data_IF_168109340502
#
_entry.id   IF_168109340502
#
_cell.length_a   1.000
_cell.length_b   1.000
_cell.length_c   1.000
_cell.angle_alpha   90.00
_cell.angle_beta   90.00
_cell.angle_gamma   90.00
#
_symmetry.space_group_name_H-M   'P 1'
#
loop_
_entity.id
_entity.type
_entity.pdbx_description
1 polymer ?
#
# COMPACT_ATOMS: atom_id res chain seq x y z
N UNK A 1 9.20 -15.36 -3.15
CA UNK A 1 9.26 -14.17 -3.20
C UNK A 1 8.92 -13.87 -1.93
N UNK A 2 9.47 -13.25 -1.58
CA UNK A 2 9.93 -12.91 0.16
C UNK A 2 9.33 -11.13 0.50
N UNK A 3 8.66 -10.92 1.65
CA UNK A 3 7.84 -9.26 1.52
C UNK A 3 9.11 -8.70 0.72
N UNK A 4 10.20 -8.70 1.25
CA UNK A 4 11.47 -7.60 0.86
C UNK A 4 11.39 -7.48 -0.35
N UNK A 5 10.65 -7.98 -1.15
CA UNK A 5 11.43 -7.91 -2.83
C UNK A 5 10.29 -7.56 -3.52
N UNK A 6 9.16 -7.31 -2.94
CA UNK A 6 8.83 -6.01 -3.28
C UNK A 6 9.50 -4.83 -3.03
N UNK A 7 9.49 -3.70 -4.00
CA UNK A 7 10.55 -2.69 -3.87
C UNK A 7 9.86 -1.23 -2.90
N UNK A 8 8.29 -1.30 -3.16
CA UNK A 8 7.57 -0.54 -2.56
C UNK A 8 7.32 -0.72 -1.07
N UNK A 9 7.17 -2.37 -0.37
CA UNK A 9 7.05 -2.23 0.79
C UNK A 9 8.50 -2.29 1.26
N UNK A 10 9.58 -2.67 0.26
CA UNK A 10 11.25 -2.76 0.87
C UNK A 10 11.38 -1.32 1.55
N UNK A 11 11.03 -0.54 0.25
CA UNK A 11 11.27 1.04 1.03
C UNK A 11 10.20 1.63 2.28
N UNK A 12 9.40 1.45 2.46
CA UNK A 12 8.28 1.62 3.17
C UNK A 12 8.39 0.93 4.96
N UNK A 13 9.09 -0.46 4.95
CA UNK A 13 9.41 -0.95 5.96
C UNK A 13 10.92 -0.48 6.04
N UNK A 14 11.67 -0.04 5.87
CA UNK A 14 12.85 0.64 5.57
C UNK A 14 12.83 2.03 6.08
N UNK A 15 11.71 2.75 5.72
CA UNK A 15 11.68 4.19 6.23
C UNK A 15 10.85 4.45 7.12
N UNK A 16 10.26 3.41 7.82
CA UNK A 16 8.78 3.80 8.69
C UNK A 16 9.18 3.69 10.12
N UNK A 17 8.54 4.31 11.03
CA UNK A 17 9.21 4.44 12.80
C UNK A 17 8.76 3.01 13.53
N UNK A 18 9.82 2.25 14.08
CA UNK A 18 10.40 1.51 15.30
C UNK A 18 8.92 1.09 15.31
N UNK A 19 7.60 1.81 16.22
CA UNK A 19 6.92 1.51 16.59
C UNK A 19 5.69 1.19 15.49
N UNK A 20 5.67 1.23 14.55
CA UNK A 20 5.05 0.99 13.31
C UNK A 20 5.64 -0.56 12.73
N UNK A 21 6.67 -0.79 12.73
CA UNK A 21 7.34 -1.90 12.61
C UNK A 21 7.29 -2.70 13.57
N UNK A 22 6.80 -2.56 14.40
CA UNK A 22 6.79 -3.49 16.02
C UNK A 22 4.98 -4.01 15.97
N UNK A 23 4.42 -3.30 15.01
CA UNK A 23 2.66 -3.32 15.03
C UNK A 23 2.65 -4.79 13.74
N UNK A 24 3.63 -4.35 12.60
CA UNK A 24 3.69 -4.93 11.74
C UNK A 24 4.43 -6.64 12.09
N UNK A 25 5.52 -6.64 12.99
CA UNK A 25 6.38 -7.43 13.36
C UNK A 25 5.29 -8.45 14.17
N UNK A 26 4.42 -7.76 15.08
CA UNK A 26 3.21 -8.50 16.28
C UNK A 26 1.89 -9.12 14.97
N UNK A 27 1.79 -8.68 13.97
CA UNK A 27 0.82 -8.71 13.32
C UNK A 27 1.15 -10.47 12.35
N UNK A 28 2.62 -10.24 11.88
CA UNK A 28 2.99 -11.72 11.11
C UNK A 28 3.66 -13.27 11.95
N UNK A 29 4.06 -12.19 13.09
CA UNK A 29 4.84 -13.32 13.80
C UNK A 29 3.96 -13.58 15.29
N UNK A 30 2.66 -13.27 15.87
CA UNK A 30 2.14 -13.09 16.68
C UNK A 30 2.58 -12.61 18.56
N UNK A 31 4.11 -12.22 18.36
CA UNK A 31 4.83 -11.58 19.70
C UNK A 31 5.49 -10.20 18.94
N UNK A 32 5.32 -9.46 20.44
CA UNK A 32 6.48 -8.21 20.44
C UNK A 32 7.54 -8.33 20.08
N UNK A 33 8.23 -7.77 19.11
CA UNK A 33 8.73 -8.13 18.19
C UNK A 33 10.39 -7.26 19.14
N UNK A 34 11.63 -7.16 18.52
CA UNK A 34 12.84 -6.68 19.21
C UNK A 34 13.55 -5.45 18.20
N UNK A 35 15.21 -5.27 18.32
CA UNK A 35 15.92 -4.51 17.43
C UNK A 35 15.91 -5.68 15.86
N UNK A 36 15.61 -6.72 15.62
CA UNK A 36 15.54 -7.79 14.47
C UNK A 36 14.31 -7.71 13.97
N UNK A 37 13.73 -7.06 14.62
CA UNK A 37 12.40 -7.06 13.31
C UNK A 37 12.20 -6.56 12.37
N UNK A 38 13.01 -5.94 11.39
CA UNK A 38 13.20 -5.53 10.32
C UNK A 38 14.16 -6.68 8.96
N UNK A 39 15.37 -7.49 10.24
CA UNK A 39 15.44 -9.08 9.68
C UNK A 39 14.41 -10.06 9.60
N UNK A 40 13.84 -10.31 10.36
CA UNK A 40 12.43 -11.29 10.60
C UNK A 40 11.79 -10.84 9.26
N UNK A 41 11.30 -9.49 9.21
CA UNK A 41 10.64 -9.10 8.09
C UNK A 41 11.61 -9.95 6.65
N UNK A 42 12.80 -9.81 6.64
CA UNK A 42 12.93 -10.33 5.41
C UNK A 42 13.04 -11.65 4.99
N UNK A 43 12.79 -12.36 6.08
CA UNK A 43 12.46 -13.60 5.56
C UNK A 43 11.21 -14.40 5.33
N UNK A 44 10.23 -12.90 5.95
CA UNK A 44 8.96 -13.50 5.25
C UNK A 44 8.28 -13.99 4.37
N UNK A 45 7.75 -15.10 3.87
CA UNK A 45 7.01 -15.61 2.34
C UNK A 45 6.24 -15.42 2.24
N UNK A 46 5.07 -15.24 3.22
CA UNK A 46 3.97 -15.09 3.27
C UNK A 46 3.33 -16.26 4.24
N UNK A 47 1.87 -16.38 4.44
CA UNK A 47 1.46 -17.34 5.14
C UNK A 47 1.09 -18.54 4.53
N UNK A 48 1.30 -19.97 4.93
CA UNK A 48 0.75 -20.77 4.90
C UNK A 48 -0.27 -21.58 5.23
N UNK A 49 -1.33 -20.98 5.47
CA UNK A 49 -3.00 -21.30 5.31
C UNK A 49 -3.76 -21.26 3.97
N UNK A 50 -4.54 -22.05 3.81
CA UNK A 50 -5.26 -22.06 3.03
C UNK A 50 -6.93 -21.21 3.08
N UNK A 51 -7.31 -20.63 1.91
CA UNK A 51 -8.93 -19.93 2.02
C UNK A 51 -9.87 -20.95 2.59
N UNK A 52 -10.81 -20.21 3.65
CA UNK A 52 -11.39 -21.67 4.34
C UNK A 52 -10.99 -22.19 5.14
N UNK A 53 -9.91 -21.93 5.70
CA UNK A 53 -8.88 -23.21 6.50
C UNK A 53 -9.49 -22.67 8.01
N UNK A 54 -9.42 -23.57 9.11
CA UNK A 54 -9.64 -23.62 10.31
C UNK A 54 -8.32 -22.25 10.62
N UNK A 55 -6.98 -22.81 10.31
CA UNK A 55 -6.30 -21.77 10.90
C UNK A 55 -5.92 -20.38 10.06
N UNK A 56 -6.92 -20.22 9.19
CA UNK A 56 -7.77 -18.77 8.99
C UNK A 56 -8.53 -18.26 9.70
N UNK A 57 -9.34 -18.61 9.77
CA UNK A 57 -10.03 -18.24 10.45
C UNK A 57 -9.88 -17.94 11.99
N UNK A 58 -9.06 -19.03 12.66
CA UNK A 58 -8.02 -18.51 13.86
C UNK A 58 -7.60 -17.48 14.06
N UNK A 59 -6.47 -17.16 13.38
CA UNK A 59 -5.60 -16.31 12.99
C UNK A 59 -6.05 -15.06 12.79
N UNK A 60 -7.16 -14.97 11.91
CA UNK A 60 -8.01 -13.41 11.96
C UNK A 60 -8.85 -13.48 13.20
N UNK A 61 -9.41 -14.10 13.92
CA UNK A 61 -10.08 -14.11 14.92
C UNK A 61 -8.97 -13.72 16.15
N UNK A 62 -7.96 -13.93 16.28
CA UNK A 62 -6.76 -13.65 17.09
C UNK A 62 -6.43 -12.27 16.64
N UNK A 63 -6.07 -11.96 15.82
CA UNK A 63 -5.53 -10.73 15.23
C UNK A 63 -6.77 -9.50 15.76
N UNK A 64 -8.17 -9.81 15.28
CA UNK A 64 -9.20 -8.98 15.89
C UNK A 64 -8.91 -8.97 17.42
N UNK A 65 -8.82 -9.56 17.94
CA UNK A 65 -9.04 -9.67 19.80
C UNK A 65 -7.64 -8.79 20.04
N UNK A 66 -6.54 -9.44 19.46
CA UNK A 66 -5.35 -8.65 19.67
C UNK A 66 -5.14 -7.00 19.27
N UNK A 67 -5.32 -7.10 17.96
CA UNK A 67 -4.65 -5.44 17.27
C UNK A 67 -6.49 -4.57 17.85
N UNK A 68 -6.03 -3.38 17.39
CA UNK A 68 -7.09 -2.18 17.57
C UNK A 68 -7.27 -1.87 15.71
N UNK A 69 -8.63 -1.50 15.88
CA UNK A 69 -8.85 -1.03 14.54
C UNK A 69 -7.62 0.07 13.74
N UNK A 70 -7.39 0.78 14.98
CA UNK A 70 -6.37 1.88 14.58
C UNK A 70 -4.64 0.72 14.06
N UNK A 71 -4.01 -0.23 14.88
CA UNK A 71 -3.19 -0.71 14.50
C UNK A 71 -3.23 -1.38 13.25
N UNK A 72 -4.72 -2.07 12.73
CA UNK A 72 -4.96 -2.60 11.30
C UNK A 72 -4.88 -1.74 10.14
N UNK A 73 -5.46 -0.75 10.65
CA UNK A 73 -5.19 0.92 9.41
C UNK A 73 -3.71 0.79 9.12
N UNK A 74 -2.89 1.39 10.72
CA UNK A 74 -1.51 1.74 10.61
C UNK A 74 -0.92 -0.10 9.69
N UNK A 75 -1.27 -1.27 9.69
CA UNK A 75 -0.70 -2.03 9.17
C UNK A 75 -1.41 -2.36 7.61
N UNK A 76 -2.57 -1.75 7.41
CA UNK A 76 -2.90 -1.65 5.85
C UNK A 76 -2.09 -0.41 5.05
N UNK A 77 -1.95 0.81 5.74
CA UNK A 77 -1.36 1.49 4.97
C UNK A 77 -0.01 1.35 4.86
N UNK A 78 0.82 0.08 5.97
CA UNK A 78 2.18 0.39 5.64
C UNK A 78 2.66 -0.79 4.69
N UNK A 79 1.03 -1.89 4.34
CA UNK A 79 1.68 -2.88 3.24
C UNK A 79 1.02 -2.41 1.84
N UNK A 80 -0.17 -0.65 2.01
CA UNK A 80 -0.03 -0.45 0.78
C UNK A 80 -1.46 -0.82 0.30
N UNK A 81 -2.13 -1.65 1.60
CA UNK A 81 -3.84 -2.28 1.06
C UNK A 81 -4.66 -0.98 1.42
N UNK A 82 -5.51 -0.88 0.28
CA UNK A 82 -6.83 0.06 0.90
C UNK A 82 -7.90 -0.80 1.45
N UNK A 83 -8.22 -0.18 2.51
CA UNK A 83 -8.80 -0.97 3.75
C UNK A 83 -10.15 0.09 4.10
N UNK A 84 -11.10 -0.14 3.49
CA UNK A 84 -12.03 0.99 3.54
C UNK A 84 -13.47 0.47 4.36
N UNK A 85 -12.96 -0.91 5.16
CA UNK A 85 -14.00 -1.54 5.90
C UNK A 85 -13.79 -1.99 6.89
N UNK A 86 -14.83 -2.72 7.43
CA UNK A 86 -14.69 -2.70 9.14
C UNK A 86 -13.47 -4.08 9.86
N UNK A 87 -13.32 -3.78 10.68
CA UNK A 87 -12.50 -4.48 11.36
C UNK A 87 -11.30 -5.72 11.08
N UNK A 88 -12.39 -6.52 10.73
CA UNK A 88 -13.16 -8.01 10.36
C UNK A 88 -12.46 -8.29 8.95
N UNK A 89 -12.98 -7.30 7.89
CA UNK A 89 -12.66 -7.33 6.53
C UNK A 89 -11.69 -7.41 6.23
N UNK A 90 -10.89 -5.74 7.10
CA UNK A 90 -9.67 -5.19 7.13
C UNK A 90 -8.43 -6.58 7.13
N UNK A 91 -8.63 -7.13 8.75
CA UNK A 91 -8.04 -8.67 9.06
C UNK A 91 -7.70 -9.80 7.83
N UNK A 92 -9.10 -9.64 7.58
CA UNK A 92 -9.22 -11.04 6.45
C UNK A 92 -8.50 -10.52 5.06
N UNK A 93 -8.74 -9.80 4.62
CA UNK A 93 -7.93 -8.64 3.62
C UNK A 93 -6.96 -8.83 4.11
N UNK A 94 -6.09 -8.42 5.08
CA UNK A 94 -4.47 -8.69 4.93
C UNK A 94 -4.55 -9.53 5.13
N UNK A 95 -4.70 -10.40 5.73
CA UNK A 95 -4.51 -12.12 6.00
C UNK A 95 -3.98 -12.77 3.93
N UNK A 96 -5.43 -12.44 3.46
CA UNK A 96 -5.72 -12.91 2.13
C UNK A 96 -3.76 -12.55 1.49
N UNK A 97 -4.09 -11.22 1.61
CA UNK A 97 -2.59 -10.29 0.60
C UNK A 97 -1.26 -11.08 1.05
N UNK A 98 -1.48 -11.68 2.52
CA UNK A 98 -0.04 -12.05 2.96
C UNK A 98 -0.10 -13.28 2.41
N UNK A 99 -1.01 -14.16 1.94
CA UNK A 99 -0.74 -15.47 2.07
C UNK A 99 -0.02 -15.48 0.69
N UNK A 100 -0.14 -14.56 -0.44
CA UNK A 100 0.35 -14.40 -1.87
C UNK A 100 0.84 -13.38 -1.56
N UNK A 101 2.15 -13.02 -1.91
CA UNK A 101 2.98 -12.22 -1.69
C UNK A 101 2.76 -11.94 -3.74
N UNK A 102 2.57 -12.29 -4.31
CA UNK A 102 2.48 -12.54 -5.73
C UNK A 102 1.40 -11.45 -6.03
N UNK A 103 0.11 -11.76 -5.31
CA UNK A 103 -1.14 -11.06 -5.88
C UNK A 103 -1.06 -9.60 -4.74
N UNK A 104 -0.28 -9.81 -3.73
CA UNK A 104 -0.10 -8.56 -2.85
C UNK A 104 0.64 -7.42 -4.33
N UNK A 105 1.54 -8.04 -4.64
CA UNK A 105 2.64 -7.38 -5.34
C UNK A 105 1.77 -6.41 -6.85
N UNK A 106 0.79 -7.57 -7.05
CA UNK A 106 -0.17 -7.23 -8.29
C UNK A 106 -1.06 -5.95 -8.25
N UNK A 107 -1.21 -6.36 -6.43
CA UNK A 107 -2.50 -5.24 -6.05
C UNK A 107 -1.73 -3.58 -6.11
N UNK A 108 -0.36 -3.47 -5.50
CA UNK A 108 0.35 -2.70 -5.31
C UNK A 108 0.86 -1.55 -6.60
N UNK A 109 1.28 -2.52 -7.74
CA UNK A 109 1.25 -1.90 -8.97
C UNK A 109 0.23 -2.05 -9.53
N UNK A 110 -1.14 -2.09 -9.80
CA UNK A 110 -2.66 -1.91 -10.60
C UNK A 110 -2.51 -0.28 -9.74
N UNK A 111 -2.80 -0.19 -8.31
CA UNK A 111 -2.78 1.20 -7.34
C UNK A 111 -1.45 1.94 -8.39
N UNK A 112 -1.13 2.03 -8.28
CA UNK A 112 0.41 3.07 -8.65
C UNK A 112 0.39 3.61 -10.43
N UNK A 113 -0.13 1.91 -11.11
CA UNK A 113 -0.33 2.33 -12.39
C UNK A 113 -1.41 3.32 -12.73
N UNK A 114 -2.44 3.52 -11.76
CA UNK A 114 -4.00 3.91 -11.94
C UNK A 114 -3.82 5.44 -11.79
N UNK A 115 -2.47 6.04 -11.42
CA UNK A 115 -1.77 7.55 -10.57
C UNK A 115 -1.40 8.07 -12.22
N UNK A 116 -0.70 7.24 -12.51
CA UNK A 116 0.35 7.56 -13.97
C UNK A 116 -0.68 8.23 -15.08
N UNK A 117 -2.25 8.04 -15.53
CA UNK A 117 -2.78 8.64 -16.04
C UNK A 117 -3.12 10.04 -15.97
N UNK A 118 -3.20 10.01 -15.01
CA UNK A 118 -3.59 11.62 -14.47
C UNK A 118 -2.69 13.05 -14.55
N UNK A 119 -1.64 12.33 -15.07
CA UNK A 119 -0.62 13.85 -14.94
C UNK A 119 -0.30 14.11 -16.21
N UNK A 120 -0.53 13.25 -17.22
CA UNK A 120 -0.86 14.03 -18.88
C UNK A 120 -1.31 14.62 -19.30
N UNK A 121 -3.06 14.78 -18.37
CA UNK A 121 -3.51 15.26 -18.97
C UNK A 121 -3.95 17.03 -18.30
N UNK A 122 -2.76 17.31 -17.52
CA UNK A 122 -2.66 18.65 -17.14
C UNK A 122 -1.93 19.48 -17.98
N UNK A 123 -1.01 18.94 -18.80
CA UNK A 123 0.46 19.26 -19.47
C UNK A 123 -0.49 20.05 -21.00
N UNK A 124 -1.67 19.28 -21.24
CA UNK A 124 -2.28 19.75 -22.71
C UNK A 124 -3.40 20.93 -22.58
N UNK A 125 -3.99 21.37 -21.09
CA UNK A 125 -4.68 22.68 -21.08
C UNK A 125 -3.80 24.04 -21.15
N UNK A 126 -2.52 23.78 -20.67
CA UNK A 126 -1.82 25.11 -20.86
C UNK A 126 -1.18 25.41 -21.68
N UNK A 127 -1.00 25.05 -22.89
CA UNK A 127 -0.53 25.03 -24.36
C UNK A 127 -1.66 25.63 -25.41
N UNK A 128 -3.26 25.53 -24.94
CA UNK A 128 -4.34 26.03 -25.65
C UNK A 128 -4.67 27.85 -25.24
N UNK A 129 -4.28 28.43 -24.02
CA UNK A 129 -3.84 29.22 -23.55
C UNK A 129 -3.03 30.75 -24.07
N UNK A 130 -1.87 30.15 -24.88
CA UNK A 130 -0.90 31.20 -25.19
C UNK A 130 -0.43 31.61 -26.78
N UNK A 131 -2.11 31.25 -27.69
CA UNK A 131 -1.84 31.51 -29.16
C UNK A 131 -2.39 32.45 -29.18
N UNK A 132 -3.63 33.17 -28.41
CA UNK A 132 -4.36 34.26 -28.62
C UNK A 132 -3.65 35.93 -28.62
N UNK A 133 -2.62 36.28 -28.92
CA UNK A 133 -2.60 37.46 -28.84
C UNK A 133 -1.48 37.98 -30.46
N UNK A 134 -1.75 38.20 -31.83
CA UNK A 134 -1.55 39.55 -32.45
C UNK A 134 -2.42 39.63 -33.58
N UNK A 135 -2.49 40.52 -33.11
CA UNK A 135 -4.05 41.47 -34.20
C UNK A 135 -2.91 42.45 -34.98
N UNK A 136 -2.46 42.75 -35.75
CA UNK A 136 -1.77 43.65 -36.32
C UNK A 136 -2.66 44.95 -36.80
N UNK A 137 -2.35 46.20 -35.99
CA UNK A 137 -2.90 47.12 -36.15
C UNK A 137 -1.85 47.71 -37.38
N UNK A 138 -2.22 47.61 -38.56
CA UNK A 138 -1.64 48.40 -39.40
C UNK A 138 -2.96 50.06 -39.14
N UNK A 139 -2.75 51.21 -39.03
CA UNK A 139 -2.94 52.61 -39.63
C UNK A 139 -1.95 52.61 -40.97
N UNK A 140 -2.89 53.05 -42.13
CA UNK A 140 -2.09 54.18 -42.37
C UNK A 140 -3.24 55.33 -43.07
N UNK A 141 -2.35 56.20 -43.11
CA UNK A 141 -3.21 57.76 -43.03
C UNK A 141 -2.92 57.58 -44.71
N UNK A 142 -4.07 58.25 -45.39
CA UNK A 142 -3.50 59.37 -46.66
C UNK A 142 -5.32 59.33 -47.20
#
# INVERSE_FOLDING_TARGET
MKLIDIPELKAAIASERISRIRCLHNFLFGFDGDRENRNRMREFSGFNFHPNDKDFNEKAKLIEEKLSLNELITISNLLLINTKDTKKEIAQRLLTHLRDLNVLNQSIIRENDSEAENEQNRKSLEILSEESVQLPVHNVYH
#
